data_IF_068981708556
#
_entry.id   IF_068981708556
#
_cell.length_a   1.000
_cell.length_b   1.000
_cell.length_c   1.000
_cell.angle_alpha   90.00
_cell.angle_beta   90.00
_cell.angle_gamma   90.00
#
_symmetry.space_group_name_H-M   'P 1'
#
loop_
_entity.id
_entity.type
_entity.pdbx_description
1 polymer ?
#
# COMPACT_ATOMS: atom_id res chain seq x y z
N UNK A 1 40.07 10.18 19.08
CA UNK A 1 39.42 10.07 18.18
C UNK A 1 38.37 11.09 17.67
N UNK A 2 38.96 11.67 16.87
CA UNK A 2 37.75 13.37 16.57
C UNK A 2 36.71 12.57 15.72
N UNK A 3 35.37 13.05 16.25
CA UNK A 3 34.32 12.89 15.52
C UNK A 3 33.43 14.35 15.12
N UNK A 4 34.20 14.27 13.90
CA UNK A 4 33.95 15.68 13.14
C UNK A 4 32.13 15.41 12.79
N UNK A 5 31.17 16.07 13.62
CA UNK A 5 30.17 16.68 13.19
C UNK A 5 30.57 17.00 11.68
N UNK A 6 29.84 16.32 10.64
CA UNK A 6 29.82 17.07 9.13
C UNK A 6 28.32 17.53 9.84
N UNK A 7 28.47 18.84 9.56
CA UNK A 7 27.31 19.58 9.28
C UNK A 7 26.92 19.52 7.75
N UNK A 8 25.62 18.82 7.70
CA UNK A 8 24.81 18.73 6.40
C UNK A 8 24.72 20.48 6.17
N UNK A 9 25.20 20.78 5.03
CA UNK A 9 24.88 21.95 4.43
C UNK A 9 23.43 21.72 3.74
N UNK A 10 22.50 22.85 3.54
CA UNK A 10 21.53 22.99 2.87
C UNK A 10 21.30 22.85 1.18
N UNK A 11 23.22 23.51 0.69
CA UNK A 11 23.52 23.45 -0.29
C UNK A 11 23.60 21.42 -0.82
N UNK A 12 23.99 20.67 -0.07
CA UNK A 12 24.09 19.11 0.29
C UNK A 12 22.80 18.61 0.30
N UNK A 13 21.79 19.30 0.46
CA UNK A 13 20.29 18.57 0.64
C UNK A 13 19.57 19.35 -0.77
N UNK A 14 20.10 20.20 -1.31
CA UNK A 14 19.26 20.38 -2.86
C UNK A 14 19.49 20.26 -4.09
N UNK A 15 21.16 20.37 -4.07
CA UNK A 15 21.99 19.90 -5.19
C UNK A 15 22.52 18.28 -4.92
N UNK A 16 22.00 17.42 -5.44
CA UNK A 16 21.87 15.99 -5.99
C UNK A 16 23.48 15.90 -6.41
N UNK A 17 24.60 15.50 -5.87
CA UNK A 17 25.49 15.38 -6.72
C UNK A 17 25.79 14.29 -7.31
N UNK A 18 25.17 13.46 -7.24
CA UNK A 18 25.22 11.85 -7.77
C UNK A 18 24.13 11.24 -8.16
N UNK A 19 24.15 10.37 -9.36
CA UNK A 19 22.96 9.93 -9.98
C UNK A 19 22.14 8.62 -9.00
N UNK A 20 22.95 8.78 -7.78
CA UNK A 20 22.49 7.74 -6.62
C UNK A 20 21.26 8.50 -5.81
N UNK A 21 20.69 9.96 -6.46
CA UNK A 21 19.41 10.40 -5.83
C UNK A 21 18.76 10.18 -7.03
N UNK A 22 18.91 10.15 -7.81
CA UNK A 22 17.93 10.30 -9.35
C UNK A 22 17.33 8.87 -9.55
N UNK A 23 15.97 9.10 -8.15
CA UNK A 23 15.15 8.30 -7.77
C UNK A 23 14.13 8.44 -9.26
N UNK A 24 13.55 7.07 -10.04
CA UNK A 24 12.69 6.95 -10.74
C UNK A 24 11.75 7.04 -10.69
N UNK A 25 10.85 8.07 -10.68
CA UNK A 25 9.22 8.40 -9.96
C UNK A 25 8.42 7.68 -10.73
N UNK A 26 8.64 7.32 -12.20
CA UNK A 26 7.78 6.18 -12.83
C UNK A 26 8.69 5.22 -13.11
N UNK A 27 7.83 4.51 -13.65
CA UNK A 27 8.27 2.87 -14.40
C UNK A 27 7.90 3.24 -15.20
N UNK A 28 8.92 2.79 -16.15
CA UNK A 28 8.62 2.33 -17.81
C UNK A 28 7.65 1.25 -17.78
N UNK A 29 6.69 1.06 -18.94
CA UNK A 29 5.91 0.29 -18.96
C UNK A 29 5.26 0.55 -20.68
N UNK A 30 4.21 -0.17 -20.88
CA UNK A 30 4.00 -0.41 -22.42
C UNK A 30 3.21 1.11 -22.78
N UNK A 31 3.78 1.67 -24.20
CA UNK A 31 3.47 2.81 -24.41
C UNK A 31 1.84 2.94 -25.00
N UNK A 32 0.45 3.66 -24.74
CA UNK A 32 -0.09 3.75 -25.24
C UNK A 32 -1.49 5.04 -24.99
N UNK A 33 -2.50 4.78 -25.19
CA UNK A 33 -3.68 6.13 -25.05
C UNK A 33 -4.39 5.25 -23.63
N UNK A 34 -4.85 5.75 -22.85
CA UNK A 34 -6.05 6.05 -22.04
C UNK A 34 -6.86 5.87 -22.77
N UNK A 35 -7.82 4.68 -22.92
CA UNK A 35 -9.52 4.88 -23.32
C UNK A 35 -10.09 5.47 -22.98
N UNK A 36 -9.80 6.73 -22.79
CA UNK A 36 -11.17 8.14 -22.53
C UNK A 36 -11.89 8.18 -23.94
N UNK A 37 -13.32 8.08 -23.44
CA UNK A 37 -14.48 8.36 -24.31
C UNK A 37 -14.86 9.58 -23.80
N UNK A 38 -15.93 10.35 -24.86
CA UNK A 38 -16.52 11.57 -24.44
C UNK A 38 -17.30 11.15 -23.29
N UNK A 39 -18.12 10.30 -23.62
CA UNK A 39 -18.72 9.87 -22.01
C UNK A 39 -18.38 9.51 -20.68
N UNK A 40 -17.44 8.72 -20.46
CA UNK A 40 -16.14 8.84 -19.58
C UNK A 40 -15.59 9.75 -18.85
N UNK A 41 -15.64 10.98 -19.57
CA UNK A 41 -14.96 12.31 -19.39
C UNK A 41 -15.79 12.99 -18.77
N UNK A 42 -17.28 13.02 -19.43
CA UNK A 42 -18.35 13.64 -18.74
C UNK A 42 -19.12 13.33 -17.78
N UNK A 43 -19.31 12.09 -17.70
CA UNK A 43 -20.33 10.87 -16.46
C UNK A 43 -19.14 10.36 -15.47
N UNK A 44 -17.84 10.53 -15.40
CA UNK A 44 -16.93 10.01 -14.34
C UNK A 44 -16.18 11.15 -13.40
N UNK A 45 -16.57 10.61 -11.93
CA UNK A 45 -15.67 11.65 -11.10
C UNK A 45 -14.06 12.09 -11.85
N UNK A 46 -13.80 13.16 -11.46
CA UNK A 46 -12.56 13.58 -11.99
C UNK A 46 -11.49 12.37 -11.57
N UNK A 47 -11.76 12.16 -10.15
CA UNK A 47 -10.47 11.09 -9.18
C UNK A 47 -10.41 9.86 -9.91
N UNK A 48 -11.48 9.35 -11.20
CA UNK A 48 -11.22 8.29 -12.07
C UNK A 48 -10.21 8.13 -12.87
N UNK A 49 -10.15 9.86 -13.66
CA UNK A 49 -9.22 10.02 -14.68
C UNK A 49 -7.85 10.68 -14.15
N UNK A 50 -7.87 10.87 -12.43
CA UNK A 50 -6.80 11.00 -12.26
C UNK A 50 -6.17 9.58 -11.76
N UNK A 51 -6.85 8.92 -11.29
CA UNK A 51 -6.57 7.71 -10.82
C UNK A 51 -5.96 6.55 -12.11
N UNK A 52 -6.50 6.74 -13.14
CA UNK A 52 -6.21 6.03 -14.37
C UNK A 52 -4.42 6.40 -14.81
N UNK A 53 -4.79 8.07 -15.35
CA UNK A 53 -2.88 8.82 -15.36
C UNK A 53 -2.37 8.01 -14.58
N UNK A 54 -2.56 8.26 -12.95
CA UNK A 54 -1.54 7.53 -12.05
C UNK A 54 -1.04 6.38 -12.34
N UNK A 55 -2.23 5.33 -12.91
CA UNK A 55 -1.58 4.10 -13.30
C UNK A 55 -0.58 3.59 -14.07
N UNK A 56 -0.97 4.43 -15.04
CA UNK A 56 -0.16 4.98 -16.07
C UNK A 56 1.12 4.84 -16.05
N UNK A 57 1.41 6.09 -15.20
CA UNK A 57 2.66 6.76 -14.52
C UNK A 57 3.41 5.70 -13.45
N UNK A 58 2.69 4.80 -13.15
CA UNK A 58 3.07 3.40 -12.63
C UNK A 58 3.62 2.64 -13.03
N UNK A 59 3.22 2.73 -14.77
CA UNK A 59 4.34 1.71 -15.41
C UNK A 59 2.84 0.39 -16.07
N UNK A 60 1.21 0.48 -15.60
CA UNK A 60 0.40 -0.49 -15.93
C UNK A 60 0.20 0.39 -17.39
N UNK A 61 -0.70 -0.95 -18.11
CA UNK A 61 -1.02 -0.62 -19.37
C UNK A 61 -2.14 -0.18 -19.75
N UNK A 62 -1.73 1.43 -20.59
CA UNK A 62 -3.14 2.48 -20.30
C UNK A 62 -4.04 1.37 -21.29
N UNK A 63 -4.15 0.08 -21.93
CA UNK A 63 -5.44 -0.04 -22.84
C UNK A 63 -6.04 -1.30 -21.68
N UNK A 64 -5.64 -1.64 -20.18
CA UNK A 64 -6.26 -2.43 -19.41
C UNK A 64 -7.01 -1.20 -18.26
N UNK A 65 -6.91 0.06 -18.54
CA UNK A 65 -7.50 1.01 -17.32
C UNK A 65 -9.15 0.51 -16.94
N UNK A 66 -9.67 0.25 -17.81
CA UNK A 66 -11.21 0.09 -17.82
C UNK A 66 -11.20 -1.29 -17.13
N UNK A 67 -10.63 -2.39 -16.44
CA UNK A 67 -10.37 -3.36 -15.68
C UNK A 67 -10.78 -3.37 -14.13
N UNK A 68 -11.83 -4.09 -14.08
CA UNK A 68 -12.17 -4.10 -12.81
C UNK A 68 -11.04 -3.59 -11.82
N UNK A 69 -11.24 -3.07 -10.94
CA UNK A 69 -10.43 -2.62 -9.63
C UNK A 69 -10.57 -3.78 -8.37
N UNK A 70 -9.51 -4.23 -7.78
CA UNK A 70 -9.45 -5.00 -6.61
C UNK A 70 -8.45 -4.29 -5.56
N UNK A 71 -9.00 -4.04 -4.47
CA UNK A 71 -8.40 -3.67 -3.30
C UNK A 71 -7.74 -4.80 -2.17
N UNK A 72 -6.13 -4.79 -1.75
CA UNK A 72 -5.89 -5.84 -0.87
C UNK A 72 -5.09 -5.21 0.01
N UNK A 73 -5.94 -5.18 1.60
CA UNK A 73 -5.49 -4.34 2.64
C UNK A 73 -4.62 -5.12 3.52
N UNK A 74 -3.25 -4.91 3.89
CA UNK A 74 -2.40 -5.24 5.02
C UNK A 74 -1.90 -4.88 5.85
N UNK A 75 -1.61 -5.65 6.99
CA UNK A 75 -1.07 -4.97 8.20
C UNK A 75 0.60 -5.86 8.54
N UNK A 76 0.84 -5.90 7.05
CA UNK A 76 2.21 -6.40 6.34
C UNK A 76 3.49 -5.19 7.08
N UNK A 77 4.50 -5.81 7.16
CA UNK A 77 5.77 -4.67 7.83
C UNK A 77 6.74 -5.26 7.73
N UNK A 78 8.10 -4.02 7.93
CA UNK A 78 9.23 -4.49 7.11
C UNK A 78 9.99 -4.46 5.74
N UNK A 79 10.86 -4.75 4.80
CA UNK A 79 11.18 -4.78 3.62
C UNK A 79 12.34 -5.79 3.43
N UNK A 80 12.02 -6.19 2.28
CA UNK A 80 12.43 -7.53 1.10
C UNK A 80 13.27 -6.56 0.02
N UNK A 81 14.74 -7.05 -0.09
CA UNK A 81 15.10 -6.85 -1.47
C UNK A 81 14.64 -7.95 -2.16
N UNK A 82 14.59 -7.38 -4.17
CA UNK A 82 13.74 -8.57 -4.78
C UNK A 82 14.32 -9.81 -4.68
N UNK A 83 15.79 -10.10 -4.26
CA UNK A 83 15.63 -12.00 -3.51
C UNK A 83 15.32 -12.48 -2.70
N UNK A 84 14.65 -11.53 -1.67
CA UNK A 84 13.64 -11.87 -0.56
C UNK A 84 14.67 -11.71 0.89
N UNK A 85 15.78 -11.01 0.63
CA UNK A 85 16.78 -10.87 2.04
C UNK A 85 16.48 -9.60 2.48
N UNK A 86 16.38 -9.56 3.95
CA UNK A 86 15.49 -8.84 4.94
C UNK A 86 16.61 -7.43 4.80
N UNK A 87 16.11 -6.13 4.22
CA UNK A 87 16.49 -4.21 3.90
C UNK A 87 16.43 -4.07 5.42
N UNK A 88 14.96 -4.25 5.71
CA UNK A 88 14.29 -3.88 7.59
C UNK A 88 13.65 -4.92 7.71
N UNK A 89 13.66 -5.04 9.31
CA UNK A 89 12.79 -6.20 9.65
C UNK A 89 11.16 -5.63 9.85
N UNK A 90 10.27 -6.49 10.17
CA UNK A 90 9.13 -5.89 10.88
C UNK A 90 9.22 -6.63 12.37
N UNK A 91 8.11 -6.24 13.22
CA UNK A 91 8.10 -6.36 14.55
C UNK A 91 8.38 -8.02 14.78
N UNK A 92 7.46 -8.93 13.95
CA UNK A 92 7.42 -10.39 14.32
C UNK A 92 7.31 -10.86 12.56
N UNK A 93 7.60 -12.32 12.48
CA UNK A 93 7.75 -13.58 11.13
C UNK A 93 6.68 -12.53 10.47
N UNK A 94 5.19 -13.21 11.29
CA UNK A 94 4.11 -12.69 10.89
C UNK A 94 4.09 -11.67 9.88
N UNK A 95 4.25 -10.39 10.66
CA UNK A 95 3.75 -9.16 9.36
C UNK A 95 4.77 -9.00 8.57
N UNK A 96 6.34 -9.49 8.57
CA UNK A 96 7.03 -9.90 7.74
C UNK A 96 7.20 -10.62 6.24
N UNK A 97 6.01 -11.70 6.75
CA UNK A 97 5.27 -12.74 5.50
C UNK A 97 4.38 -12.60 4.74
N UNK A 98 3.45 -11.41 5.28
CA UNK A 98 2.35 -11.01 4.92
C UNK A 98 2.63 -10.18 3.70
N UNK A 99 3.98 -9.91 3.38
CA UNK A 99 3.63 -9.49 2.01
C UNK A 99 4.35 -10.29 1.02
N UNK A 100 4.12 -11.42 1.24
CA UNK A 100 4.63 -12.79 -0.04
C UNK A 100 2.93 -12.75 -0.21
N UNK A 101 2.46 -13.13 1.08
CA UNK A 101 0.63 -13.42 0.38
C UNK A 101 -0.01 -12.59 -0.21
N UNK A 102 0.05 -11.51 0.66
CA UNK A 102 -0.02 -10.01 -1.16
C UNK A 102 0.36 -9.95 -2.40
N UNK A 103 1.79 -10.38 -2.48
CA UNK A 103 2.59 -10.34 -3.73
C UNK A 103 1.73 -11.72 -4.12
N UNK A 104 1.48 -12.43 -3.71
CA UNK A 104 1.02 -13.88 -4.39
C UNK A 104 -1.07 -13.17 -4.96
N UNK A 105 -1.63 -12.56 -4.08
CA UNK A 105 -2.46 -12.41 -3.91
C UNK A 105 -2.66 -11.30 -5.05
N UNK A 106 -1.74 -10.45 -5.56
CA UNK A 106 -2.17 -9.95 -6.47
C UNK A 106 -1.78 -10.55 -7.65
N UNK A 107 -0.40 -11.25 -8.01
CA UNK A 107 -0.40 -11.94 -9.22
C UNK A 107 -1.66 -12.67 -9.44
N UNK A 108 -2.49 -13.82 -8.68
CA UNK A 108 -3.67 -14.26 -8.91
C UNK A 108 -4.53 -13.33 -9.63
N UNK A 109 -5.18 -12.43 -8.87
CA UNK A 109 -5.92 -11.02 -9.37
C UNK A 109 -5.65 -10.77 -10.63
N UNK A 110 -4.48 -9.96 -11.02
CA UNK A 110 -3.65 -10.27 -12.17
C UNK A 110 -4.48 -10.88 -13.35
N UNK A 111 -4.16 -12.26 -13.03
CA UNK A 111 -4.19 -13.48 -13.76
C UNK A 111 -5.56 -13.31 -13.99
N UNK A 112 -6.37 -13.04 -13.24
CA UNK A 112 -7.67 -12.81 -13.39
C UNK A 112 -8.67 -11.97 -14.03
N UNK A 113 -7.28 -11.47 -14.65
CA UNK A 113 -8.12 -9.87 -15.45
C UNK A 113 -8.30 -8.51 -14.89
N UNK A 114 -8.13 -8.31 -13.70
CA UNK A 114 -8.24 -7.11 -12.57
C UNK A 114 -7.15 -6.18 -12.37
N UNK A 115 -7.35 -5.26 -11.83
CA UNK A 115 -6.06 -4.06 -11.73
C UNK A 115 -6.13 -4.26 -10.29
N UNK A 116 -5.34 -5.14 -9.41
CA UNK A 116 -5.11 -5.03 -8.35
C UNK A 116 -4.14 -4.02 -7.47
N UNK A 117 -4.59 -3.43 -6.28
CA UNK A 117 -4.44 -2.47 -5.42
C UNK A 117 -3.87 -2.98 -3.87
N UNK A 118 -2.68 -2.54 -3.62
CA UNK A 118 -2.22 -2.98 -2.12
C UNK A 118 -1.98 -1.73 -1.09
N UNK A 119 -2.62 -1.80 -0.42
CA UNK A 119 -2.62 -0.49 0.57
C UNK A 119 -2.13 -1.14 2.10
N UNK A 120 -1.48 -0.58 2.94
CA UNK A 120 -1.12 -1.10 4.17
C UNK A 120 -0.81 0.04 5.45
N UNK A 121 -1.51 -0.68 6.36
CA UNK A 121 -1.22 -0.12 7.64
C UNK A 121 -0.93 -1.38 8.78
N UNK A 122 0.48 -1.34 9.23
CA UNK A 122 1.08 -2.12 10.10
C UNK A 122 0.61 -1.88 11.36
N UNK A 123 0.67 -3.00 12.04
CA UNK A 123 0.23 -3.20 13.73
C UNK A 123 1.20 -3.14 14.79
N UNK A 124 1.01 -2.99 16.08
CA UNK A 124 1.73 -2.97 16.86
C UNK A 124 1.84 -4.51 16.96
N UNK A 125 2.66 -4.96 17.99
CA UNK A 125 3.41 -6.68 18.31
C UNK A 125 2.64 -6.69 19.45
N UNK A 126 1.68 -7.10 20.06
CA UNK A 126 1.85 -7.66 21.34
C UNK A 126 2.95 -8.21 22.12
N UNK A 127 3.35 -9.02 21.54
CA UNK A 127 4.29 -9.77 21.82
C UNK A 127 6.00 -9.36 21.80
N UNK A 128 5.53 -8.26 21.22
CA UNK A 128 7.13 -7.62 21.53
C UNK A 128 6.79 -6.40 22.80
N UNK A 129 5.61 -6.26 22.94
CA UNK A 129 5.28 -4.65 23.73
C UNK A 129 5.46 -5.95 25.52
N UNK A 130 4.64 -7.09 25.14
CA UNK A 130 4.26 -7.80 26.33
C UNK A 130 5.06 -7.40 27.96
N UNK A 131 4.36 -7.21 28.71
CA UNK A 131 5.57 -7.04 30.00
C UNK A 131 5.58 -5.41 30.02
N UNK A 132 5.52 -4.60 28.84
CA UNK A 132 5.99 -2.66 29.01
C UNK A 132 5.05 -2.13 28.50
N UNK A 133 5.03 -0.81 28.83
CA UNK A 133 3.83 0.40 28.83
C UNK A 133 3.13 0.57 27.29
N UNK A 134 4.02 0.04 26.58
CA UNK A 134 3.52 -0.72 24.83
C UNK A 134 2.65 -1.18 25.09
N UNK A 135 2.43 -2.26 25.84
CA UNK A 135 0.74 -3.11 25.62
C UNK A 135 -0.25 -2.75 26.16
N UNK A 136 -0.29 -1.40 26.36
CA UNK A 136 -1.45 -0.46 26.78
C UNK A 136 -1.95 0.39 25.39
N UNK A 137 -1.07 0.40 24.39
CA UNK A 137 -1.42 0.98 23.19
C UNK A 137 -2.52 -0.01 22.24
N UNK A 138 -2.44 -1.38 22.61
CA UNK A 138 -2.82 -2.49 22.09
C UNK A 138 -4.34 -2.30 21.18
N UNK A 139 -4.90 -2.40 22.22
CA UNK A 139 -6.50 -2.04 22.38
C UNK A 139 -6.91 -0.75 21.61
N UNK A 140 -6.93 0.32 21.72
CA UNK A 140 -6.92 1.66 20.90
C UNK A 140 -6.31 0.86 19.47
N UNK A 141 -5.24 1.00 19.32
CA UNK A 141 -4.85 0.63 17.94
C UNK A 141 -5.99 -0.55 17.07
N UNK A 142 -6.24 -1.14 17.92
CA UNK A 142 -7.51 -2.65 17.14
C UNK A 142 -8.61 -1.29 16.46
N UNK A 143 -9.30 -0.46 17.05
CA UNK A 143 -9.85 0.60 17.16
C UNK A 143 -9.72 1.46 15.91
N UNK A 144 -8.37 2.05 16.09
CA UNK A 144 -8.11 3.18 15.03
C UNK A 144 -7.39 2.52 13.76
N UNK A 145 -7.00 1.32 13.39
CA UNK A 145 -6.76 0.32 12.34
C UNK A 145 -7.81 0.07 11.51
N UNK A 146 -8.87 -0.44 12.13
CA UNK A 146 -9.80 -0.30 11.79
C UNK A 146 -10.75 0.68 11.29
N UNK A 147 -10.39 1.50 11.71
CA UNK A 147 -11.08 2.64 10.83
C UNK A 147 -10.06 3.44 10.00
N UNK A 148 -8.88 3.31 10.29
CA UNK A 148 -7.94 3.50 8.64
C UNK A 148 -7.91 2.73 7.55
N UNK A 149 -8.39 1.33 8.00
CA UNK A 149 -8.64 0.58 6.83
C UNK A 149 -9.72 1.01 5.72
N UNK A 150 -10.79 1.01 6.91
CA UNK A 150 -12.10 1.58 6.08
C UNK A 150 -12.07 2.62 5.12
N UNK A 151 -11.29 4.01 5.94
CA UNK A 151 -10.49 5.10 5.01
C UNK A 151 -10.01 4.66 3.70
N UNK A 152 -9.01 3.70 3.69
CA UNK A 152 -8.19 3.29 2.98
C UNK A 152 -9.18 2.64 1.48
N UNK A 153 -10.09 1.53 2.13
CA UNK A 153 -11.40 1.09 1.00
C UNK A 153 -12.07 2.01 0.75
N UNK A 154 -12.49 2.99 1.28
CA UNK A 154 -13.33 4.41 0.29
C UNK A 154 -12.61 5.08 -0.23
N UNK A 155 -10.93 5.66 -0.29
CA UNK A 155 -9.82 5.88 -1.03
C UNK A 155 -10.07 5.32 -2.57
N UNK A 156 -10.48 4.07 -3.15
CA UNK A 156 -10.60 3.42 -3.83
C UNK A 156 -11.96 3.29 -4.48
N UNK A 157 -12.64 4.34 -5.09
CA UNK A 157 -14.27 4.38 -4.92
C UNK A 157 -14.39 3.74 -6.20
N UNK A 158 -13.74 3.07 -7.49
CA UNK A 158 -13.72 2.32 -8.40
C UNK A 158 -13.73 0.72 -7.96
N UNK A 159 -13.21 0.21 -6.72
CA UNK A 159 -13.16 -1.15 -6.58
C UNK A 159 -13.92 -1.65 -6.30
N UNK A 160 -14.06 -2.70 -7.03
CA UNK A 160 -15.38 -3.86 -7.10
C UNK A 160 -15.75 -4.75 -6.46
N UNK A 161 -14.19 -4.91 -5.41
CA UNK A 161 -13.90 -6.47 -4.15
C UNK A 161 -12.42 -5.60 -3.52
N UNK A 162 -12.96 -6.72 -2.00
CA UNK A 162 -11.51 -5.75 -1.03
C UNK A 162 -10.92 -7.33 -0.58
N UNK A 163 -10.14 -7.38 -0.43
CA UNK A 163 -9.57 -8.85 0.13
C UNK A 163 -8.37 -8.10 1.48
N UNK A 164 -8.57 -8.91 3.14
CA UNK A 164 -7.83 -8.10 4.24
C UNK A 164 -7.06 -9.49 4.00
N UNK A 165 -5.69 -8.84 4.04
CA UNK A 165 -4.17 -9.99 4.30
C UNK A 165 -4.19 -9.54 6.13
N UNK A 166 -4.00 -9.87 6.95
CA UNK A 166 -3.88 -9.41 8.25
C UNK A 166 -3.00 -10.78 9.21
N UNK A 167 -2.19 -10.53 9.95
CA UNK A 167 -1.82 -11.70 11.33
C UNK A 167 -2.29 -10.80 12.41
N UNK A 168 -1.57 -11.19 13.85
CA UNK A 168 -1.39 -10.52 15.31
C UNK A 168 -2.98 -10.53 15.59
N UNK A 169 -3.02 -10.46 16.88
CA UNK A 169 -4.55 -10.95 17.84
C UNK A 169 -5.27 -9.02 17.79
N UNK A 170 -4.43 -8.29 17.10
CA UNK A 170 -5.26 -6.95 17.17
C UNK A 170 -5.47 -6.30 15.78
N UNK A 171 -4.34 -6.64 14.59
CA UNK A 171 -4.10 -6.48 13.02
C UNK A 171 -5.40 -7.37 12.69
N UNK A 172 -5.74 -8.54 13.17
CA UNK A 172 -7.12 -9.31 12.34
C UNK A 172 -8.21 -9.28 12.36
N UNK A 173 -8.71 -8.75 13.81
CA UNK A 173 -9.72 -7.89 14.32
C UNK A 173 -10.09 -6.90 13.49
N UNK A 174 -8.58 -6.07 13.85
CA UNK A 174 -9.05 -4.73 12.99
C UNK A 174 -9.68 -4.65 11.62
N UNK A 175 -9.32 -5.58 10.92
CA UNK A 175 -9.26 -5.94 9.61
C UNK A 175 -10.67 -6.50 9.15
N UNK A 176 -10.97 -7.32 10.34
CA UNK A 176 -12.29 -7.87 10.09
C UNK A 176 -13.33 -6.89 10.47
N UNK A 177 -13.25 -5.96 10.95
CA UNK A 177 -14.24 -5.11 11.51
C UNK A 177 -14.42 -3.80 10.04
N UNK A 178 -13.31 -3.86 9.91
CA UNK A 178 -13.00 -3.07 8.76
C UNK A 178 -14.25 -3.18 7.74
N UNK A 179 -13.70 -4.35 7.43
CA UNK A 179 -14.84 -5.30 6.21
C UNK A 179 -15.79 -5.66 6.58
N UNK A 180 -16.65 -5.79 7.62
CA UNK A 180 -17.74 -6.04 8.29
C UNK A 180 -18.25 -4.08 7.76
N UNK A 181 -17.81 -3.17 8.06
CA UNK A 181 -18.02 -1.78 8.09
C UNK A 181 -18.08 -1.33 6.69
N UNK A 182 -18.01 -2.21 5.63
CA UNK A 182 -17.97 -2.17 3.95
C UNK A 182 -18.92 -2.97 3.74
N UNK A 183 -19.72 -3.62 3.87
CA UNK A 183 -21.18 -4.37 3.68
C UNK A 183 -21.88 -3.65 3.13
N UNK A 184 -22.21 -2.58 2.55
CA UNK A 184 -22.93 -1.25 2.52
C UNK A 184 -21.80 -0.13 1.65
N UNK A 185 -21.05 -0.59 1.15
CA UNK A 185 -19.71 0.17 0.53
C UNK A 185 -21.14 0.68 -0.69
N UNK A 186 -21.38 1.72 -1.12
CA UNK A 186 -21.50 2.09 -2.75
C UNK A 186 -20.55 1.99 -3.85
#
# INVERSE_FOLDING_TARGET
MNNKKTLISIENVIAPEDAVFDFATHSDGPSGKIPFTAEILINQPSGDHFGMSQNAGMGWDPKEMLRKHFLILSTSGGLRDPNGSPIALGLHTGHYELTLQVEEAARQLKDLGTIPYSLYCSDPCDGRTLGTTGMMDSLPYRNDAAQVFRRQARSLPTAVGIMGIASCDKGLPAMMMALAGLRDKP
#
